data_IF_201964373780
#
_entry.id   IF_201964373780
#
_cell.length_a   1.000
_cell.length_b   1.000
_cell.length_c   1.000
_cell.angle_alpha   90.00
_cell.angle_beta   90.00
_cell.angle_gamma   90.00
#
_symmetry.space_group_name_H-M   'P 1'
#
loop_
_entity.id
_entity.type
_entity.pdbx_description
1 polymer ?
#
# COMPACT_ATOMS: atom_id res chain seq x y z
N UNK A 1 -14.82 14.76 -10.96
CA UNK A 1 -13.81 14.90 -9.45
C UNK A 1 -13.12 13.36 -9.36
N UNK A 2 -11.73 13.86 -9.34
CA UNK A 2 -10.68 12.48 -9.00
C UNK A 2 -10.51 12.13 -7.52
N UNK A 3 -11.03 10.99 -6.85
CA UNK A 3 -11.03 10.34 -5.63
C UNK A 3 -10.07 8.95 -5.28
N UNK A 4 -9.35 8.88 -4.66
CA UNK A 4 -8.65 7.16 -4.16
C UNK A 4 -9.93 6.73 -4.50
N UNK A 5 -9.48 5.43 -5.10
CA UNK A 5 -10.48 4.26 -4.96
C UNK A 5 -9.42 3.32 -3.68
N UNK A 6 -9.93 2.98 -2.32
CA UNK A 6 -8.86 2.79 -1.33
C UNK A 6 -9.04 0.78 -1.70
N UNK A 7 -10.49 0.47 -1.91
CA UNK A 7 -10.18 -0.55 -1.90
C UNK A 7 -8.78 -1.69 -3.45
N UNK A 8 -9.12 -0.72 -4.39
CA UNK A 8 -8.02 -1.24 -6.05
C UNK A 8 -6.83 -0.98 -5.31
N UNK A 9 -6.62 0.18 -4.49
CA UNK A 9 -5.51 1.15 -4.10
C UNK A 9 -5.01 -0.41 -3.42
N UNK A 10 -5.54 -1.17 -1.64
CA UNK A 10 -5.25 -2.04 -0.87
C UNK A 10 -4.91 -3.32 -1.60
N UNK A 11 -5.50 -3.77 -2.67
CA UNK A 11 -5.63 -4.84 -3.11
C UNK A 11 -4.03 -4.48 -4.55
N UNK A 12 -3.85 -3.55 -5.12
CA UNK A 12 -2.86 -3.92 -5.88
C UNK A 12 -1.35 -3.86 -5.15
N UNK A 13 -1.69 -2.72 -3.78
CA UNK A 13 -0.46 -3.16 -2.79
C UNK A 13 -0.31 -4.50 -2.47
N UNK A 14 -0.97 -5.22 -1.93
CA UNK A 14 -0.79 -6.45 -1.82
C UNK A 14 -0.65 -7.43 -3.22
N UNK A 15 -0.89 -7.24 -3.69
CA UNK A 15 -0.58 -7.82 -5.40
C UNK A 15 0.92 -7.66 -5.79
N UNK A 16 1.30 -6.49 -5.95
CA UNK A 16 2.53 -5.45 -5.92
C UNK A 16 3.79 -6.26 -4.54
N UNK A 17 2.84 -6.33 -3.40
CA UNK A 17 4.06 -7.08 -2.52
C UNK A 17 4.31 -8.70 -2.85
N UNK A 18 2.79 -9.71 -3.51
CA UNK A 18 3.55 -10.99 -3.67
C UNK A 18 3.97 -11.31 -5.04
N UNK A 19 3.93 -10.06 -5.90
CA UNK A 19 4.84 -10.29 -7.07
C UNK A 19 6.25 -10.43 -7.25
N UNK A 20 6.55 -9.35 -5.61
CA UNK A 20 7.84 -9.05 -5.44
C UNK A 20 8.15 -10.26 -4.66
N UNK A 21 7.46 -11.29 -4.30
CA UNK A 21 8.13 -12.05 -3.13
C UNK A 21 8.62 -11.84 -2.02
N UNK A 22 7.52 -10.77 -1.16
CA UNK A 22 7.76 -9.29 -0.12
C UNK A 22 6.80 -10.11 0.53
N UNK A 23 7.17 -10.11 1.71
CA UNK A 23 5.99 -10.68 2.94
C UNK A 23 5.47 -9.36 3.63
N UNK A 24 4.27 -9.58 4.08
CA UNK A 24 3.29 -7.92 5.23
C UNK A 24 4.72 -7.84 6.51
N UNK A 25 5.42 -9.04 6.57
CA UNK A 25 6.57 -8.61 7.30
C UNK A 25 7.76 -7.69 6.91
N UNK A 26 7.85 -7.75 5.98
CA UNK A 26 8.50 -6.81 4.90
C UNK A 26 8.57 -5.41 4.84
N UNK A 27 7.02 -4.92 4.83
CA UNK A 27 6.73 -3.85 4.83
C UNK A 27 6.33 -3.14 6.07
N UNK A 28 6.07 -4.02 7.18
CA UNK A 28 6.15 -3.69 8.65
C UNK A 28 7.16 -3.25 9.12
N UNK A 29 8.17 -3.76 8.74
CA UNK A 29 9.76 -3.62 9.02
C UNK A 29 10.67 -1.93 8.74
N UNK A 30 9.88 -1.88 7.01
CA UNK A 30 10.38 -0.84 6.41
C UNK A 30 9.16 0.50 6.71
N UNK A 31 8.09 0.43 7.45
CA UNK A 31 7.25 1.20 8.20
C UNK A 31 7.29 1.76 9.04
N UNK A 32 8.43 0.46 10.14
CA UNK A 32 8.29 0.76 11.30
C UNK A 32 7.33 0.44 12.12
N UNK A 33 6.28 -0.45 12.00
CA UNK A 33 5.25 -0.69 12.57
C UNK A 33 5.74 -1.75 13.60
N UNK A 34 5.08 -1.90 14.99
CA UNK A 34 5.13 -2.89 15.93
C UNK A 34 4.13 -4.01 15.74
N UNK A 35 3.32 -4.07 14.62
CA UNK A 35 2.53 -5.07 14.43
C UNK A 35 2.00 -5.09 13.18
N UNK A 36 1.34 -5.84 12.25
CA UNK A 36 1.03 -5.67 10.71
C UNK A 36 -0.60 -5.30 10.55
N UNK A 37 -1.27 -4.66 11.65
CA UNK A 37 -2.52 -4.87 11.58
C UNK A 37 -2.92 -3.89 10.75
N UNK A 38 -2.10 -2.48 10.88
CA UNK A 38 -2.54 -1.62 9.48
C UNK A 38 -1.74 -1.90 8.23
N UNK A 39 -1.05 -2.67 7.92
CA UNK A 39 -0.85 -3.04 6.54
C UNK A 39 -2.50 -3.52 5.71
N UNK A 40 -3.08 -4.92 6.66
CA UNK A 40 -4.17 -5.33 6.74
C UNK A 40 -5.24 -4.62 6.38
N UNK A 41 -5.69 -3.78 7.06
CA UNK A 41 -6.28 -2.33 6.82
C UNK A 41 -6.13 -1.62 5.38
N UNK A 42 -5.28 -1.68 4.90
CA UNK A 42 -4.80 -1.19 3.54
C UNK A 42 -5.25 -2.39 3.32
N UNK A 43 -5.03 -3.47 3.32
CA UNK A 43 -5.35 -4.43 2.24
C UNK A 43 -6.84 -4.64 1.90
N UNK A 44 -7.20 -4.72 2.78
CA UNK A 44 -8.85 -4.50 2.67
C UNK A 44 -9.53 -2.52 2.44
N UNK A 45 -8.87 -2.25 2.39
CA UNK A 45 -9.66 -1.16 1.63
C UNK A 45 -9.77 -0.07 2.70
N UNK A 46 -9.71 -0.28 4.24
CA UNK A 46 -10.80 -0.06 5.14
C UNK A 46 -9.84 1.77 5.57
N UNK A 47 -8.31 1.65 5.58
CA UNK A 47 -7.31 2.69 5.90
C UNK A 47 -6.39 2.72 4.50
N UNK A 48 -5.81 3.89 4.29
CA UNK A 48 -4.76 3.81 3.65
C UNK A 48 -3.93 4.32 4.35
N UNK A 49 -2.34 4.25 3.81
CA UNK A 49 -1.24 4.43 4.15
C UNK A 49 -1.17 6.01 4.23
N UNK A 50 -0.36 6.47 5.52
CA UNK A 50 0.21 8.00 5.26
C UNK A 50 1.03 8.34 3.79
N UNK A 51 0.77 9.59 3.84
CA UNK A 51 1.90 9.83 2.55
C UNK A 51 3.29 9.34 2.73
N UNK A 52 3.88 9.29 4.09
CA UNK A 52 5.24 8.85 4.47
C UNK A 52 5.02 7.35 4.32
N UNK A 53 4.31 6.81 4.51
CA UNK A 53 4.33 5.67 4.39
C UNK A 53 3.89 5.27 3.14
N UNK A 54 3.36 5.64 2.05
CA UNK A 54 3.36 5.52 0.45
C UNK A 54 4.78 5.54 -0.05
N UNK A 55 5.47 6.60 0.29
CA UNK A 55 6.66 7.01 -0.32
C UNK A 55 7.39 5.89 0.51
N UNK A 56 7.52 5.03 1.72
CA UNK A 56 8.55 4.37 2.00
C UNK A 56 8.06 3.02 1.26
N UNK A 57 6.45 2.33 0.98
CA UNK A 57 6.24 1.46 0.46
C UNK A 57 6.45 1.52 -0.88
N UNK A 58 6.62 2.78 -1.60
CA UNK A 58 7.14 2.78 -3.34
C UNK A 58 8.54 2.62 -3.18
N UNK A 59 9.21 3.04 -2.10
CA UNK A 59 10.87 2.81 -2.20
C UNK A 59 10.91 1.52 -2.04
N UNK A 60 10.36 0.75 -0.85
CA UNK A 60 10.94 -0.91 -1.11
C UNK A 60 10.24 -1.48 -1.96
N UNK A 61 9.24 -1.01 -2.98
CA UNK A 61 8.39 -2.08 -4.13
C UNK A 61 9.46 -1.55 -5.33
N UNK A 62 10.31 -0.38 -5.11
CA UNK A 62 10.98 -0.07 -6.36
C UNK A 62 10.05 0.51 -7.28
N UNK A 63 9.01 1.44 -6.88
CA UNK A 63 8.00 1.82 -8.05
C UNK A 63 7.67 3.36 -7.69
N UNK A 64 6.71 3.67 -7.98
CA UNK A 64 6.01 5.67 -8.00
C UNK A 64 5.10 5.51 -6.98
N UNK A 65 4.37 6.34 -6.30
CA UNK A 65 3.18 6.65 -5.47
C UNK A 65 2.40 5.78 -6.28
N UNK A 66 2.73 6.39 -7.52
CA UNK A 66 1.18 6.79 -8.90
C UNK A 66 0.99 5.26 -9.79
N UNK A 67 2.18 4.26 -9.36
CA UNK A 67 2.07 2.84 -9.51
C UNK A 67 1.26 1.78 -8.65
N UNK A 68 1.36 2.74 -7.49
CA UNK A 68 0.56 2.30 -6.23
C UNK A 68 -0.94 2.69 -6.18
N UNK A 69 -1.61 3.85 -6.45
CA UNK A 69 -2.62 4.49 -6.29
C UNK A 69 -3.60 4.21 -7.20
N UNK A 70 -5.02 3.65 -6.67
CA UNK A 70 -5.83 3.61 -8.10
C UNK A 70 -7.26 4.67 -7.72
N UNK A 71 -7.84 5.24 -9.00
CA UNK A 71 -8.55 6.32 -8.68
C UNK A 71 -9.58 5.95 -9.29
N UNK A 72 -10.08 6.62 -9.01
CA UNK A 72 -11.90 6.52 -9.80
C UNK A 72 -12.18 8.12 -9.93
N UNK A 73 -12.68 8.17 -11.57
CA UNK A 73 -12.53 9.69 -11.88
C UNK A 73 -13.97 9.47 -12.51
N UNK A 74 -14.63 10.09 -12.15
CA UNK A 74 -16.28 10.02 -12.11
C UNK A 74 -16.80 11.28 -12.91
#
# INVERSE_FOLDING_TARGET
MVTINTTATGANINAMMKARKMTTADIQKACGFGTPQAIFKWFRGDTMPTIDNMVIVADLFGCTVNDIIRVNRG
#
